data_IF_809800695461
#
_entry.id   IF_809800695461
#
_cell.length_a   1.000
_cell.length_b   1.000
_cell.length_c   1.000
_cell.angle_alpha   90.00
_cell.angle_beta   90.00
_cell.angle_gamma   90.00
#
_symmetry.space_group_name_H-M   'P 1'
#
loop_
_entity.id
_entity.type
_entity.pdbx_description
1 polymer ?
#
# COMPACT_ATOMS: atom_id res chain seq x y z
N UNK A 1 -23.93 24.03 -29.26
CA UNK A 1 -23.98 22.78 -29.06
C UNK A 1 -22.63 21.76 -28.81
N UNK A 2 -22.00 21.56 -29.50
CA UNK A 2 -20.52 20.91 -29.53
C UNK A 2 -19.42 21.44 -28.97
N UNK A 3 -19.20 22.18 -28.37
CA UNK A 3 -18.56 22.79 -27.64
C UNK A 3 -18.89 22.54 -26.40
N UNK A 4 -20.32 23.18 -26.04
CA UNK A 4 -20.91 23.06 -25.07
C UNK A 4 -20.88 21.16 -24.36
N UNK A 5 -20.85 20.11 -25.48
CA UNK A 5 -20.81 18.83 -25.36
C UNK A 5 -19.66 18.34 -25.02
N UNK A 6 -18.26 19.01 -25.60
CA UNK A 6 -16.86 18.40 -25.34
C UNK A 6 -16.39 18.84 -24.11
N UNK A 7 -16.88 20.31 -23.57
CA UNK A 7 -16.47 20.55 -22.42
C UNK A 7 -17.27 19.91 -21.52
N UNK A 8 -18.38 19.52 -21.30
CA UNK A 8 -19.21 18.59 -20.21
C UNK A 8 -18.08 17.69 -20.38
N UNK A 9 -17.47 16.58 -21.05
CA UNK A 9 -17.35 15.04 -21.53
C UNK A 9 -16.10 15.81 -20.92
N UNK A 10 -15.29 16.48 -20.99
CA UNK A 10 -13.83 16.79 -20.19
C UNK A 10 -13.89 16.74 -18.69
N UNK A 11 -15.10 18.03 -18.53
CA UNK A 11 -15.11 17.77 -16.73
C UNK A 11 -15.55 16.39 -16.38
N UNK A 12 -16.63 15.65 -16.86
CA UNK A 12 -16.86 14.35 -16.12
C UNK A 12 -15.58 13.52 -16.50
N UNK A 13 -14.75 13.97 -16.90
CA UNK A 13 -13.54 13.02 -17.46
C UNK A 13 -12.24 13.30 -16.39
N UNK A 14 -12.07 14.75 -16.17
CA UNK A 14 -11.09 14.89 -15.15
C UNK A 14 -11.64 14.75 -13.59
N UNK A 15 -12.60 14.63 -13.51
CA UNK A 15 -13.73 14.56 -12.07
C UNK A 15 -13.68 12.73 -11.87
N UNK A 16 -13.95 12.08 -12.63
CA UNK A 16 -13.27 10.58 -12.85
C UNK A 16 -11.93 10.22 -12.14
N UNK A 17 -10.94 11.06 -13.22
CA UNK A 17 -9.50 10.85 -13.17
C UNK A 17 -9.32 11.51 -11.54
N UNK A 18 -9.88 12.56 -11.22
CA UNK A 18 -9.40 13.04 -9.62
C UNK A 18 -10.29 12.47 -8.66
N UNK A 19 -11.66 11.70 -8.64
CA UNK A 19 -11.96 10.41 -7.42
C UNK A 19 -11.21 9.06 -8.00
N UNK A 20 -10.49 8.97 -9.09
CA UNK A 20 -9.50 7.39 -9.29
C UNK A 20 -8.21 7.79 -8.64
N UNK A 21 -7.77 9.28 -8.52
CA UNK A 21 -6.23 9.49 -7.69
C UNK A 21 -6.55 9.37 -6.46
N UNK A 22 -7.45 9.88 -6.02
CA UNK A 22 -7.92 9.82 -4.59
C UNK A 22 -8.22 8.85 -3.94
N UNK A 23 -9.11 7.44 -4.55
CA UNK A 23 -9.57 6.69 -4.15
C UNK A 23 -7.85 5.20 -4.96
N UNK A 24 -7.01 6.24 -4.98
CA UNK A 24 -6.04 5.10 -5.69
C UNK A 24 -5.42 3.82 -4.69
N UNK A 25 -5.70 4.31 -3.65
CA UNK A 25 -5.13 3.88 -2.41
C UNK A 25 -5.58 1.93 -2.03
N UNK A 26 -7.24 2.49 -1.53
CA UNK A 26 -7.98 1.36 -1.41
C UNK A 26 -8.31 0.60 -3.13
N UNK A 27 -8.27 0.95 -4.07
CA UNK A 27 -8.13 0.26 -5.34
C UNK A 27 -7.17 -0.15 -5.46
N UNK A 28 -5.98 -0.52 -5.21
CA UNK A 28 -4.65 -1.14 -5.49
C UNK A 28 -4.28 -1.94 -4.59
N UNK A 29 -4.54 -1.78 -3.35
CA UNK A 29 -4.53 -2.41 -1.95
C UNK A 29 -5.77 -2.83 -1.21
N UNK A 30 -6.13 -3.92 -1.29
CA UNK A 30 -7.41 -4.45 -0.26
C UNK A 30 -6.84 -4.91 0.16
N UNK A 31 -6.01 -4.42 1.67
CA UNK A 31 -4.94 -5.26 2.91
C UNK A 31 -6.52 -6.07 3.50
N UNK A 32 -6.34 -7.62 3.28
CA UNK A 32 -7.12 -8.06 4.37
C UNK A 32 -6.05 -8.11 5.84
N UNK A 33 -7.02 -7.65 6.54
CA UNK A 33 -6.04 -7.83 8.26
C UNK A 33 -6.19 -9.27 8.36
N UNK A 34 -4.76 -9.58 8.74
CA UNK A 34 -3.79 -10.70 9.48
C UNK A 34 -4.64 -10.78 10.86
N UNK A 35 -4.69 -11.81 11.25
CA UNK A 35 -5.10 -12.36 12.51
C UNK A 35 -3.71 -11.64 13.57
N UNK A 36 -3.61 -11.59 14.65
CA UNK A 36 -3.21 -11.37 15.85
C UNK A 36 -1.78 -12.03 15.85
N UNK A 37 -2.60 -13.07 15.62
CA UNK A 37 -1.68 -14.77 16.02
C UNK A 37 -1.06 -15.30 14.60
N UNK A 38 -0.94 -14.63 13.19
CA UNK A 38 -0.56 -14.91 12.38
C UNK A 38 0.99 -14.85 12.67
N UNK A 39 1.84 -15.68 11.85
CA UNK A 39 3.08 -15.99 12.07
C UNK A 39 3.30 -16.24 10.38
N UNK A 40 4.36 -15.26 10.35
CA UNK A 40 4.69 -15.40 8.79
C UNK A 40 5.79 -16.56 8.29
N UNK A 41 4.83 -17.57 7.79
CA UNK A 41 5.85 -18.70 6.88
C UNK A 41 7.29 -18.59 5.70
N UNK A 42 7.65 -17.73 5.61
CA UNK A 42 8.60 -16.69 4.85
C UNK A 42 10.05 -17.55 3.91
N UNK A 43 10.27 -18.89 4.88
CA UNK A 43 11.25 -19.54 4.96
C UNK A 43 12.23 -18.77 6.29
N UNK A 44 13.97 -19.81 6.16
CA UNK A 44 14.47 -19.32 7.38
C UNK A 44 15.21 -18.52 7.35
N UNK A 45 15.56 -17.57 5.93
CA UNK A 45 16.02 -16.58 6.30
C UNK A 45 15.48 -15.16 6.10
N UNK A 46 14.11 -15.27 6.68
CA UNK A 46 13.31 -14.34 6.96
C UNK A 46 12.85 -13.87 8.88
N UNK A 47 13.12 -12.82 9.24
CA UNK A 47 12.94 -13.06 10.98
C UNK A 47 12.08 -12.17 11.08
N UNK A 48 10.96 -12.42 11.72
CA UNK A 48 10.43 -11.40 12.24
C UNK A 48 10.87 -10.39 13.59
N UNK A 49 10.92 -9.02 13.19
CA UNK A 49 12.02 -8.44 14.81
C UNK A 49 11.45 -6.89 14.70
N UNK A 50 11.47 -7.23 16.28
CA UNK A 50 11.02 -5.29 16.49
C UNK A 50 11.69 -4.26 16.94
N UNK A 51 11.96 -3.75 16.13
CA UNK A 51 12.55 -2.41 16.28
C UNK A 51 12.00 -1.18 16.86
N UNK A 52 13.18 -0.73 18.04
CA UNK A 52 12.89 0.33 18.54
C UNK A 52 12.91 1.67 18.30
N UNK A 53 12.35 2.49 18.16
CA UNK A 53 12.37 3.79 17.50
C UNK A 53 12.40 5.21 18.32
N UNK A 54 13.64 5.39 18.50
CA UNK A 54 13.59 6.89 19.33
C UNK A 54 12.75 7.50 19.66
N UNK A 55 11.39 7.62 19.21
CA UNK A 55 9.88 8.58 20.06
C UNK A 55 9.27 7.32 20.36
N UNK A 56 9.99 6.12 21.18
CA UNK A 56 9.32 5.36 21.87
C UNK A 56 8.53 4.11 21.43
N UNK A 57 8.60 4.84 19.77
CA UNK A 57 7.54 3.86 19.09
C UNK A 57 7.54 2.54 18.82
N UNK A 58 7.10 1.45 18.71
CA UNK A 58 7.71 -0.39 18.57
C UNK A 58 7.08 -0.63 16.84
N UNK A 59 7.80 -0.98 16.40
CA UNK A 59 7.79 -1.03 15.23
C UNK A 59 7.89 -2.76 14.84
N UNK A 60 6.88 -3.46 13.96
CA UNK A 60 7.40 -5.13 13.77
C UNK A 60 7.54 -4.79 12.11
N UNK A 61 8.90 -5.40 12.20
CA UNK A 61 9.36 -5.94 10.86
C UNK A 61 9.48 -7.19 10.69
N UNK A 62 9.66 -7.66 9.14
CA UNK A 62 9.93 -8.81 8.65
C UNK A 62 11.74 -8.56 8.04
N UNK A 63 12.80 -9.29 8.67
CA UNK A 63 13.95 -8.85 7.73
C UNK A 63 14.28 -9.84 7.26
N UNK A 64 14.69 -10.19 5.87
CA UNK A 64 14.99 -10.56 5.29
C UNK A 64 17.24 -10.50 5.56
N UNK A 65 17.65 -11.67 6.01
CA UNK A 65 19.08 -11.97 6.43
C UNK A 65 19.27 -13.12 5.45
N UNK A 66 20.36 -12.87 4.07
CA UNK A 66 20.83 -13.94 3.60
C UNK A 66 22.04 -14.16 3.70
N UNK A 67 22.36 -15.39 4.09
CA UNK A 67 23.67 -15.63 4.11
C UNK A 67 25.00 -15.08 3.40
N UNK A 68 24.85 -15.40 2.23
CA UNK A 68 25.78 -14.85 1.13
C UNK A 68 24.75 -13.88 -0.06
N UNK A 69 24.54 -12.64 0.20
CA UNK A 69 24.14 -12.27 -1.06
C UNK A 69 25.02 -11.27 -1.63
N UNK A 70 24.12 -11.31 -2.93
CA UNK A 70 24.84 -10.77 -4.35
C UNK A 70 24.37 -9.27 -4.35
#
# INVERSE_FOLDING_TARGET
>A
MLLTLAGTALILYVGVLAALWWGQEKLLFAPDPLPASHTFGLGADVHEVELARPDGVQLHALHLRLPAPR
#
